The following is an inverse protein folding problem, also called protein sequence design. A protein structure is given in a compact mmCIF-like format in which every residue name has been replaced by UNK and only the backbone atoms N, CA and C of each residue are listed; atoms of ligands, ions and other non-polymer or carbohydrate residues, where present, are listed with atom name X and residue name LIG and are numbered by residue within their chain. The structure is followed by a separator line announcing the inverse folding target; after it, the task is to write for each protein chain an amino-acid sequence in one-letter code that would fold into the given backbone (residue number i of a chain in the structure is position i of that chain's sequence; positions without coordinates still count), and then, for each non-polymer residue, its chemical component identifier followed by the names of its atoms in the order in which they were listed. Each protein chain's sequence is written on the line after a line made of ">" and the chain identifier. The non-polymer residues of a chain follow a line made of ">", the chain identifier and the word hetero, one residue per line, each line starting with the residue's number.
data_IF_099023522936
#
_entry.id   IF_099023522936
#
_cell.length_a   1.000
_cell.length_b   1.000
_cell.length_c   1.000
_cell.angle_alpha   90.00
_cell.angle_beta   90.00
_cell.angle_gamma   90.00
#
_symmetry.space_group_name_H-M   'P 1'
#
loop_
_entity.id
_entity.type
_entity.pdbx_description
1 polymer ?
#
# COMPACT_ATOMS: atom_id res chain seq x y z
N UNK A 1 -19.80 -16.56 3.57
CA UNK A 1 -19.96 -15.54 4.41
C UNK A 1 -18.51 -15.39 5.44
N UNK A 2 -18.28 -16.84 5.50
CA UNK A 2 -17.14 -16.87 6.32
C UNK A 2 -15.41 -15.86 6.45
N UNK A 3 -15.36 -16.15 4.79
CA UNK A 3 -14.40 -14.56 4.67
C UNK A 3 -14.69 -13.67 5.21
N UNK A 4 -15.94 -13.10 4.58
CA UNK A 4 -16.71 -11.74 5.19
C UNK A 4 -16.81 -11.03 6.77
N UNK A 5 -17.09 -12.34 7.30
CA UNK A 5 -17.02 -12.50 8.87
C UNK A 5 -16.06 -12.45 9.42
N UNK A 6 -14.65 -13.08 8.71
CA UNK A 6 -13.72 -12.97 9.49
C UNK A 6 -12.97 -11.87 9.17
N UNK A 7 -13.30 -10.95 8.24
CA UNK A 7 -12.92 -9.66 8.07
C UNK A 7 -13.45 -8.50 8.26
N UNK A 8 -14.53 -8.78 8.73
CA UNK A 8 -15.09 -7.73 9.92
C UNK A 8 -14.94 -7.74 11.21
N UNK A 9 -14.82 -8.81 11.72
CA UNK A 9 -14.00 -9.36 13.08
C UNK A 9 -12.79 -8.63 13.33
N UNK A 10 -11.90 -8.84 12.13
CA UNK A 10 -10.17 -8.37 12.11
C UNK A 10 -9.94 -7.31 11.92
N UNK A 11 -10.76 -6.51 11.06
CA UNK A 11 -10.51 -5.11 10.68
C UNK A 11 -11.70 -4.41 11.18
N UNK A 12 -12.54 -4.18 12.00
CA UNK A 12 -12.99 -3.27 12.35
C UNK A 12 -12.89 -2.07 12.91
N UNK A 13 -13.53 -1.32 11.95
CA UNK A 13 -13.94 0.38 11.33
C UNK A 13 -12.19 1.12 10.99
N UNK A 14 -11.72 -0.08 10.44
CA UNK A 14 -10.27 0.67 9.82
C UNK A 14 -10.39 0.05 8.76
N UNK A 15 -11.03 -0.26 8.08
CA UNK A 15 -11.13 -0.62 6.23
C UNK A 15 -12.25 -0.02 5.78
N UNK A 16 -12.13 0.22 4.88
CA UNK A 16 -13.71 0.77 3.54
C UNK A 16 -14.48 -0.51 2.86
N UNK A 17 -15.50 -0.82 2.53
CA UNK A 17 -16.25 -1.96 2.15
C UNK A 17 -15.72 -2.70 0.56
N UNK A 18 -14.51 -1.49 0.09
CA UNK A 18 -14.26 -1.55 -1.33
C UNK A 18 -12.87 -2.19 -0.69
N UNK A 19 -11.90 -2.06 0.12
CA UNK A 19 -10.95 -2.78 0.85
C UNK A 19 -11.10 -4.11 1.39
N UNK A 20 -12.25 -4.23 2.06
CA UNK A 20 -12.64 -5.53 2.53
C UNK A 20 -12.77 -6.23 1.52
N UNK A 21 -14.00 -5.78 0.24
CA UNK A 21 -13.65 -6.42 -0.95
C UNK A 21 -12.64 -7.01 -1.84
N UNK A 22 -11.60 -6.26 -1.85
CA UNK A 22 -10.17 -6.46 -2.62
C UNK A 22 -9.84 -7.87 -1.41
N UNK A 23 -9.42 -7.74 -0.35
CA UNK A 23 -8.86 -8.82 0.71
C UNK A 23 -9.66 -9.47 0.46
N UNK A 24 -10.90 -9.60 0.39
CA UNK A 24 -11.78 -10.90 0.51
C UNK A 24 -11.71 -11.80 -0.72
N UNK A 25 -11.36 -10.96 -1.59
CA UNK A 25 -11.36 -11.88 -3.23
C UNK A 25 -9.74 -12.37 -3.10
N UNK A 26 -8.59 -11.44 -2.58
CA UNK A 26 -7.66 -12.65 -2.37
C UNK A 26 -7.69 -13.75 -1.98
N UNK A 27 -8.58 -13.52 -0.68
CA UNK A 27 -8.65 -15.03 -0.26
C UNK A 27 -9.51 -16.14 -0.90
N UNK A 28 -10.38 -16.10 -1.70
CA UNK A 28 -11.60 -16.94 -2.24
C UNK A 28 -11.44 -16.73 -3.73
N UNK A 29 -10.48 -16.17 -4.41
CA UNK A 29 -10.14 -16.69 -5.77
C UNK A 29 -9.63 -17.89 -5.79
N UNK A 30 -9.96 -18.55 -7.35
CA UNK A 30 -9.55 -19.69 -8.16
C UNK A 30 -8.20 -19.91 -7.85
N UNK A 31 -7.00 -19.23 -8.00
CA UNK A 31 -5.85 -19.34 -7.95
C UNK A 31 -5.34 -20.11 -6.29
N UNK A 32 -5.97 -19.52 -5.43
CA UNK A 32 -5.74 -19.55 -4.13
C UNK A 32 -6.38 -20.54 -3.45
N UNK A 33 -7.91 -20.88 -3.48
CA UNK A 33 -8.56 -22.09 -3.41
C UNK A 33 -7.70 -23.64 -4.61
N UNK A 34 -6.86 -23.33 -5.77
CA UNK A 34 -6.19 -24.35 -6.21
C UNK A 34 -5.12 -24.84 -5.28
N UNK A 35 -4.40 -23.68 -5.21
CA UNK A 35 -3.45 -23.77 -3.86
C UNK A 35 -3.64 -24.68 -2.72
N UNK A 36 -4.35 -24.36 -2.02
CA UNK A 36 -5.34 -24.98 -0.83
C UNK A 36 -5.36 -26.61 -1.29
N UNK A 37 -6.18 -27.04 -2.45
CA UNK A 37 -6.22 -27.97 -2.80
C UNK A 37 -4.97 -28.98 -3.10
N UNK A 38 -4.43 -28.35 -3.45
CA UNK A 38 -3.37 -28.88 -3.55
C UNK A 38 -1.88 -29.41 -2.80
N UNK A 39 -2.02 -28.46 -1.39
CA UNK A 39 -1.47 -28.15 -0.36
C UNK A 39 -2.11 -29.58 0.33
N UNK A 40 -3.58 -29.95 -0.15
CA UNK A 40 -4.16 -31.14 0.80
C UNK A 40 -4.56 -32.05 -0.31
N UNK A 41 -3.78 -32.24 -1.22
CA UNK A 41 -3.78 -33.57 -1.91
C UNK A 41 -4.55 -33.66 -2.62
N UNK A 42 -5.68 -33.04 -2.95
CA UNK A 42 -7.01 -32.93 -3.64
C UNK A 42 -6.84 -33.26 -5.02
N UNK A 43 -5.76 -33.00 -5.56
CA UNK A 43 -5.63 -33.14 -6.92
C UNK A 43 -5.13 -34.31 -7.14
N UNK A 44 -4.50 -35.43 -6.08
CA UNK A 44 -4.29 -36.58 -6.32
C UNK A 44 -5.32 -37.95 -6.12
N UNK A 45 -6.52 -36.87 -5.51
CA UNK A 45 -7.47 -37.95 -4.85
C UNK A 45 -8.56 -38.04 -5.82
N UNK A 46 -8.80 -36.44 -6.65
CA UNK A 46 -9.53 -36.51 -7.86
C UNK A 46 -9.08 -37.79 -8.36
N UNK A 47 -10.53 -38.57 -8.76
CA UNK A 47 -10.20 -39.81 -9.07
C UNK A 47 -9.63 -40.31 -10.64
N UNK A 48 -8.78 -41.37 -11.14
CA UNK A 48 -8.24 -41.37 -12.55
C UNK A 48 -8.77 -41.31 -13.37
N UNK A 49 -10.24 -41.20 -13.81
CA UNK A 49 -11.34 -40.22 -14.97
C UNK A 49 -10.88 -39.28 -15.55
N UNK A 50 -10.22 -38.06 -14.49
CA UNK A 50 -9.80 -36.85 -15.14
C UNK A 50 -8.64 -37.12 -15.54
N UNK A 51 -8.20 -37.93 -16.66
CA UNK A 51 -6.88 -38.00 -17.20
C UNK A 51 -6.48 -36.64 -17.70
N UNK A 52 -5.60 -36.28 -17.45
CA UNK A 52 -4.87 -34.70 -17.21
C UNK A 52 -4.47 -34.53 -18.41
N UNK A 53 -4.80 -35.70 -19.47
CA UNK A 53 -4.35 -35.21 -21.03
C UNK A 53 -4.69 -34.06 -21.74
N UNK A 54 -6.05 -33.27 -21.63
CA UNK A 54 -6.77 -32.68 -22.54
C UNK A 54 -6.88 -31.06 -21.49
N UNK A 55 -7.37 -30.83 -20.51
CA UNK A 55 -7.00 -29.71 -19.58
C UNK A 55 -6.01 -28.89 -19.49
N UNK A 56 -6.28 -27.49 -19.80
CA UNK A 56 -5.53 -26.60 -20.14
C UNK A 56 -5.27 -26.11 -18.31
N UNK A 57 -4.02 -25.44 -18.02
CA UNK A 57 -3.27 -25.37 -16.76
C UNK A 57 -4.56 -24.21 -16.14
N UNK A 58 -5.09 -23.51 -16.73
CA UNK A 58 -6.28 -22.16 -16.13
C UNK A 58 -7.29 -23.13 -15.89
N UNK A 59 -8.16 -23.92 -16.92
CA UNK A 59 -8.95 -24.92 -16.57
C UNK A 59 -8.82 -25.94 -15.38
N UNK A 60 -7.76 -26.55 -15.10
CA UNK A 60 -7.10 -27.07 -14.02
C UNK A 60 -7.50 -26.35 -12.49
N UNK A 61 -6.82 -25.30 -12.58
CA UNK A 61 -6.97 -24.25 -11.28
C UNK A 61 -8.83 -24.04 -11.08
N UNK A 62 -9.20 -24.35 -12.11
CA UNK A 62 -11.03 -23.91 -11.92
C UNK A 62 -11.03 -24.85 -11.07
N UNK A 63 -11.19 -26.15 -11.89
CA UNK A 63 -11.46 -27.26 -11.08
C UNK A 63 -11.29 -27.87 -9.67
N UNK A 64 -9.28 -27.37 -9.76
CA UNK A 64 -8.97 -27.60 -8.43
C UNK A 64 -10.06 -26.60 -7.29
N UNK A 65 -10.33 -25.51 -7.77
CA UNK A 65 -10.67 -24.07 -6.98
C UNK A 65 -12.48 -25.15 -6.52
N UNK A 66 -13.44 -25.53 -7.54
CA UNK A 66 -14.28 -26.01 -7.34
C UNK A 66 -14.53 -26.99 -6.71
N UNK A 67 -13.45 -27.59 -6.56
CA UNK A 67 -13.15 -29.26 -6.04
C UNK A 67 -13.04 -28.69 -4.36
N UNK A 68 -12.28 -27.49 -3.90
CA UNK A 68 -11.91 -27.10 -2.43
C UNK A 68 -13.21 -26.54 -1.96
N UNK A 69 -14.03 -25.75 -2.61
CA UNK A 69 -15.58 -25.06 -2.77
C UNK A 69 -16.24 -26.23 -1.91
N UNK A 70 -16.25 -27.37 -3.29
CA UNK A 70 -17.40 -28.69 -2.60
C UNK A 70 -17.05 -29.44 -1.35
N UNK A 71 -15.67 -29.48 -1.12
CA UNK A 71 -15.30 -29.88 0.36
C UNK A 71 -15.50 -29.11 1.45
N UNK A 72 -15.74 -27.43 1.38
CA UNK A 72 -15.93 -26.88 2.23
C UNK A 72 -17.34 -26.83 2.56
N UNK A 73 -18.27 -26.96 1.14
CA UNK A 73 -19.73 -27.22 1.55
C UNK A 73 -19.72 -28.36 1.73
N UNK A 74 -19.32 -29.46 1.96
CA UNK A 74 -19.69 -31.26 2.26
C UNK A 74 -19.42 -31.08 3.83
N UNK A 75 -18.38 -30.27 4.56
CA UNK A 75 -18.13 -29.78 5.75
C UNK A 75 -19.09 -28.97 6.73
N UNK A 76 -19.67 -28.11 5.67
CA UNK A 76 -20.34 -26.94 6.37
C UNK A 76 -22.17 -27.83 6.41
N UNK A 77 -22.57 -28.52 5.36
CA UNK A 77 -23.47 -29.36 5.78
C UNK A 77 -23.29 -30.34 6.87
N UNK A 78 -22.55 -31.31 7.39
CA UNK A 78 -22.12 -31.63 8.21
C UNK A 78 -22.28 -31.05 9.48
N UNK A 79 -21.64 -29.79 9.61
CA UNK A 79 -21.63 -29.06 10.77
C UNK A 79 -23.61 -28.56 10.88
N UNK A 80 -23.99 -28.74 9.76
CA UNK A 80 -25.59 -28.02 10.16
C UNK A 80 -26.68 -28.50 10.56
N UNK A 81 -26.80 -27.69 11.59
CA UNK A 81 -27.81 -28.44 13.02
C UNK A 81 -27.17 -29.05 14.25
N UNK A 82 -25.60 -28.66 14.44
CA UNK A 82 -24.95 -28.47 14.88
C UNK A 82 -24.46 -27.46 15.69
N UNK A 83 -23.54 -27.63 17.35
CA UNK A 83 -22.91 -26.72 17.55
C UNK A 83 -21.47 -26.44 17.06
N UNK A 84 -21.08 -27.28 16.21
CA UNK A 84 -19.56 -27.21 15.53
C UNK A 84 -19.80 -26.77 14.31
N UNK A 85 -18.62 -26.08 14.39
CA UNK A 85 -18.10 -24.44 13.09
C UNK A 85 -16.70 -24.80 12.64
N UNK A 86 -16.28 -26.60 12.61
CA UNK A 86 -15.57 -26.98 11.83
C UNK A 86 -14.63 -26.09 10.27
N UNK A 87 -15.57 -26.00 9.70
CA UNK A 87 -15.84 -25.53 8.37
C UNK A 87 -15.16 -24.06 8.42
N UNK A 88 -15.89 -23.11 9.48
CA UNK A 88 -15.19 -21.76 9.83
C UNK A 88 -14.13 -21.84 10.21
N UNK A 89 -14.07 -22.73 11.02
CA UNK A 89 -12.82 -22.58 12.31
C UNK A 89 -11.55 -22.86 11.07
N UNK A 90 -11.68 -24.11 10.47
CA UNK A 90 -10.01 -24.24 9.14
C UNK A 90 -10.36 -23.26 8.39
N UNK A 91 -10.98 -22.69 7.74
CA UNK A 91 -11.26 -21.61 6.60
C UNK A 91 -10.21 -19.96 7.28
N UNK A 92 -10.34 -19.90 8.83
CA UNK A 92 -9.90 -18.73 9.60
C UNK A 92 -9.22 -19.27 9.66
N UNK A 93 -8.10 -20.60 10.25
CA UNK A 93 -6.86 -21.42 10.00
C UNK A 93 -6.05 -21.14 8.85
N UNK A 94 -6.61 -20.93 7.77
CA UNK A 94 -6.20 -21.03 6.53
C UNK A 94 -6.24 -19.63 6.45
N UNK A 95 -6.68 -18.40 6.48
CA UNK A 95 -7.18 -17.09 6.18
C UNK A 95 -5.71 -15.93 6.83
N UNK A 96 -5.96 -16.47 8.13
CA UNK A 96 -5.25 -15.36 9.31
C UNK A 96 -3.91 -15.25 8.97
N UNK A 97 -2.81 -16.01 8.59
CA UNK A 97 -1.80 -15.97 8.18
C UNK A 97 -1.58 -15.47 6.89
N UNK A 98 -2.54 -14.99 5.79
CA UNK A 98 -2.56 -14.40 4.96
C UNK A 98 -2.99 -12.98 5.04
N UNK A 99 -3.51 -12.86 6.27
CA UNK A 99 -4.44 -11.43 6.07
C UNK A 99 -2.89 -9.87 6.37
N UNK A 100 -2.86 -9.16 5.84
CA UNK A 100 -1.94 -7.78 6.06
C UNK A 100 -2.38 -7.07 7.39
N UNK A 101 -1.42 -7.27 7.95
CA UNK A 101 -1.39 -6.07 9.09
C UNK A 101 -2.46 -4.55 8.83
N UNK A 102 -3.09 -4.02 9.96
CA UNK A 102 -3.65 -3.02 9.78
C UNK A 102 -3.22 -1.60 9.28
N UNK A 103 -1.84 -1.69 9.92
CA UNK A 103 -0.58 -0.56 9.41
C UNK A 103 -0.51 -0.56 7.76
N UNK A 104 -0.94 -1.94 7.25
CA UNK A 104 -0.63 -1.76 6.04
C UNK A 104 -1.82 -0.70 4.88
N UNK A 105 -2.73 -0.16 5.61
CA UNK A 105 -3.88 0.49 5.11
C UNK A 105 -3.99 1.60 5.87
N UNK A 106 -3.29 2.40 6.55
CA UNK A 106 -3.36 3.20 7.49
C UNK A 106 -3.03 4.23 6.91
N UNK A 107 -2.94 4.32 5.57
CA UNK A 107 -1.82 5.44 4.51
C UNK A 107 -2.77 5.84 3.16
N UNK A 108 -3.64 5.50 3.23
CA UNK A 108 -5.00 5.67 2.23
C UNK A 108 -6.23 7.31 2.34
N UNK A 109 -5.97 7.43 3.23
CA UNK A 109 -7.10 8.86 3.53
C UNK A 109 -6.40 9.67 2.10
N UNK A 110 -7.17 10.17 1.50
CA UNK A 110 -6.25 10.95 -0.13
C UNK A 110 -5.99 12.37 0.87
N UNK A 111 -6.90 12.56 1.39
CA UNK A 111 -6.30 14.34 2.33
C UNK A 111 -5.08 14.00 3.16
N UNK A 112 -4.50 13.18 3.61
CA UNK A 112 -3.91 12.98 4.44
C UNK A 112 -2.41 13.07 4.15
N UNK A 113 -2.77 12.06 2.90
CA UNK A 113 -1.60 11.92 2.03
C UNK A 113 -0.97 12.78 1.37
N UNK A 114 -1.87 13.96 0.58
CA UNK A 114 -1.79 14.92 0.07
C UNK A 114 -1.25 15.79 1.04
N UNK A 115 -1.60 15.75 2.39
CA UNK A 115 -1.46 16.92 3.27
C UNK A 115 0.33 16.85 3.23
N UNK A 116 0.51 15.51 3.58
CA UNK A 116 2.24 14.83 3.96
C UNK A 116 2.93 15.35 3.26
N UNK A 117 2.58 15.04 1.49
CA UNK A 117 3.59 15.20 0.50
C UNK A 117 3.70 17.07 0.34
N UNK A 118 2.49 17.93 0.21
CA UNK A 118 2.37 19.64 0.45
C UNK A 118 3.10 19.78 1.53
N UNK A 119 3.16 19.33 2.97
CA UNK A 119 3.72 19.66 3.98
C UNK A 119 5.67 19.41 3.79
N UNK A 120 5.77 18.35 3.02
CA UNK A 120 7.25 18.21 2.32
C UNK A 120 7.88 19.36 1.27
N UNK A 121 6.56 18.97 0.22
CA UNK A 121 6.95 20.04 -0.70
C UNK A 121 7.37 21.58 0.38
N UNK A 122 6.61 22.34 0.92
CA UNK A 122 6.83 23.70 1.56
C UNK A 122 8.06 23.45 1.98
N UNK A 123 8.48 22.42 3.07
CA UNK A 123 9.88 22.40 3.82
C UNK A 123 10.78 22.39 2.81
N UNK A 124 10.84 21.50 1.70
CA UNK A 124 12.11 21.66 1.20
C UNK A 124 12.40 22.58 0.22
N UNK A 125 11.18 22.71 -0.65
CA UNK A 125 10.86 23.40 -1.78
C UNK A 125 9.79 24.37 -2.17
N UNK A 126 9.77 25.30 -1.21
CA UNK A 126 8.21 26.65 -1.13
C UNK A 126 8.44 26.66 -2.48
N UNK A 127 7.34 27.33 -2.76
CA UNK A 127 7.38 28.27 -3.87
C UNK A 127 8.45 29.47 -4.28
N UNK A 128 8.60 29.92 -5.54
CA UNK A 128 9.88 30.76 -5.51
C UNK A 128 11.40 30.58 -4.31
N UNK A 129 11.37 29.96 -3.77
CA UNK A 129 13.01 29.52 -3.32
C UNK A 129 14.44 29.15 -4.44
N UNK A 130 13.73 28.70 -5.32
CA UNK A 130 14.72 28.40 -6.46
C UNK A 130 14.91 26.85 -6.80
N UNK A 131 14.21 26.11 -5.48
CA UNK A 131 14.55 24.53 -5.34
C UNK A 131 12.97 23.86 -6.22
N UNK A 132 13.71 23.14 -6.35
CA UNK A 132 12.29 22.05 -7.12
C UNK A 132 12.71 20.41 -6.73
N UNK A 133 11.37 20.01 -5.75
CA UNK A 133 10.91 19.04 -5.13
C UNK A 133 10.60 18.17 -6.25
N UNK A 134 11.10 16.76 -5.96
CA UNK A 134 10.15 15.77 -6.96
C UNK A 134 10.80 14.43 -6.80
N UNK A 135 9.88 13.05 -7.81
CA UNK A 135 9.88 12.26 -6.92
C UNK A 135 10.65 10.93 -7.94
N UNK A 136 11.35 10.48 -7.94
CA UNK A 136 12.02 9.18 -8.92
C UNK A 136 11.72 7.44 -8.17
N UNK A 137 11.70 6.55 -9.07
CA UNK A 137 11.17 5.25 -8.79
C UNK A 137 12.79 4.66 -8.66
N UNK A 138 13.03 4.29 -7.51
CA UNK A 138 14.00 3.74 -7.42
C UNK A 138 14.66 2.10 -7.61
N UNK A 139 13.80 1.54 -7.20
CA UNK A 139 13.92 0.15 -8.09
C UNK A 139 12.39 -0.26 -9.03
N UNK A 140 12.74 -1.48 -9.69
CA UNK A 140 11.71 -1.92 -10.62
C UNK A 140 10.62 -2.41 -9.79
N UNK A 141 9.41 -2.33 -10.38
CA UNK A 141 8.39 -3.09 -9.50
C UNK A 141 8.20 -4.31 -9.37
N UNK A 142 8.52 -4.84 -7.66
CA UNK A 142 8.73 -6.35 -7.31
C UNK A 142 7.22 -6.45 -7.25
N UNK A 143 6.75 -7.53 -8.41
CA UNK A 143 5.47 -8.61 -7.65
C UNK A 143 5.65 -9.09 -6.63
N UNK A 144 5.18 -9.10 -5.34
CA UNK A 144 5.53 -9.95 -4.13
C UNK A 144 4.34 -10.96 -4.12
N UNK A 145 3.20 -11.00 -5.27
CA UNK A 145 2.56 -12.01 -5.50
C UNK A 145 1.42 -11.16 -6.27
N UNK A 146 0.99 -12.27 -6.96
CA UNK A 146 -0.21 -11.75 -7.83
C UNK A 146 -1.36 -10.20 -7.58
N UNK A 147 -1.35 -9.95 -6.34
CA UNK A 147 -2.15 -8.55 -5.78
C UNK A 147 -1.72 -7.94 -5.41
N UNK A 148 -0.41 -7.58 -5.02
CA UNK A 148 0.69 -6.88 -3.91
C UNK A 148 1.76 -6.43 -4.74
N UNK A 149 2.13 -5.07 -5.15
CA UNK A 149 3.29 -4.77 -5.98
C UNK A 149 3.77 -3.88 -5.15
N UNK A 150 5.12 -4.02 -5.35
CA UNK A 150 6.57 -2.88 -4.69
C UNK A 150 6.94 -2.05 -5.33
N UNK A 151 6.42 -0.61 -4.89
CA UNK A 151 6.71 0.15 -5.39
C UNK A 151 8.15 0.84 -4.88
N UNK A 152 9.29 1.18 -5.00
CA UNK A 152 10.57 1.62 -3.96
C UNK A 152 10.68 3.14 -4.63
N UNK A 153 9.96 4.97 -3.89
CA UNK A 153 10.23 5.96 -4.28
C UNK A 153 11.29 6.77 -4.03
N UNK A 154 12.22 7.14 -3.75
CA UNK A 154 12.65 8.15 -3.99
C UNK A 154 12.12 9.66 -3.37
N UNK A 155 12.40 10.86 -2.94
CA UNK A 155 11.97 12.18 -2.77
C UNK A 155 12.95 12.89 -2.82
N UNK A 156 13.24 13.52 -4.14
CA UNK A 156 14.60 14.41 -4.06
C UNK A 156 14.59 16.30 -4.44
N UNK A 157 15.38 16.88 -4.12
CA UNK A 157 14.98 18.14 -4.26
C UNK A 157 16.52 18.56 -5.40
N UNK A 158 16.34 19.38 -6.18
CA UNK A 158 16.67 20.44 -6.83
C UNK A 158 17.22 21.90 -7.18
N UNK A 159 18.33 22.52 -7.70
CA UNK A 159 18.14 23.70 -7.53
C UNK A 159 19.22 24.01 -6.26
N UNK A 160 19.63 25.70 -6.62
CA UNK A 160 20.67 25.79 -6.29
C UNK A 160 22.48 24.77 -6.30
N UNK A 161 22.89 24.88 -5.77
CA UNK A 161 24.08 23.43 -5.96
C UNK A 161 23.76 22.22 -5.84
N UNK A 162 22.27 22.03 -5.38
CA UNK A 162 21.82 20.59 -5.42
C UNK A 162 21.12 20.31 -6.99
N UNK A 163 21.87 19.19 -7.08
CA UNK A 163 21.57 18.07 -8.12
C UNK A 163 20.57 16.95 -8.31
N UNK A 164 20.30 17.02 -7.23
CA UNK A 164 19.45 15.54 -6.45
C UNK A 164 19.85 14.75 -5.50
N UNK A 165 19.61 16.10 -4.50
CA UNK A 165 19.91 15.80 -2.74
C UNK A 165 18.31 14.38 -2.57
N UNK A 166 19.02 13.70 -1.93
CA UNK A 166 17.97 12.49 -1.84
C UNK A 166 17.37 13.08 -0.06
N UNK A 167 16.15 13.57 -0.09
CA UNK A 167 15.40 14.16 0.94
C UNK A 167 15.01 12.62 1.42
N UNK A 168 14.56 11.76 0.79
CA UNK A 168 13.51 10.47 2.09
C UNK A 168 13.14 9.29 1.02
N UNK A 169 12.95 8.20 1.41
CA UNK A 169 13.04 6.87 0.57
C UNK A 169 11.73 6.43 0.86
N UNK A 170 10.66 5.54 0.45
CA UNK A 170 9.43 5.06 0.83
C UNK A 170 9.42 3.99 -0.38
N UNK A 171 8.21 3.03 0.53
CA UNK A 171 8.25 1.51 -0.04
C UNK A 171 6.80 1.47 0.35
N UNK A 172 5.70 1.38 -1.00
CA UNK A 172 4.35 1.27 -0.91
C UNK A 172 3.62 0.09 -1.77
N UNK A 173 2.62 0.20 -1.60
CA UNK A 173 1.84 -1.45 -2.32
C UNK A 173 1.25 -0.65 -3.58
N UNK A 174 1.34 1.26 -3.70
CA UNK A 174 1.48 1.21 -5.06
C UNK A 174 2.27 3.21 -5.08
N UNK A 175 2.18 3.51 -6.64
CA UNK A 175 2.98 4.99 -6.02
C UNK A 175 2.96 5.91 -5.80
N UNK A 176 1.45 5.90 -5.19
CA UNK A 176 0.96 6.94 -4.45
C UNK A 176 1.53 7.21 -2.90
N UNK A 177 1.12 5.65 -2.46
CA UNK A 177 1.67 5.30 -0.92
C UNK A 177 3.33 5.04 -0.84
N UNK A 178 3.94 4.88 -1.97
CA UNK A 178 5.43 5.08 -2.03
C UNK A 178 5.86 6.33 -1.69
N UNK A 179 5.06 7.46 -2.61
CA UNK A 179 5.28 8.87 -2.63
C UNK A 179 5.13 9.52 -1.51
N UNK A 180 4.25 9.33 -0.62
CA UNK A 180 3.90 9.69 0.62
C UNK A 180 4.51 9.12 1.58
N UNK A 181 4.94 8.09 1.14
CA UNK A 181 6.04 7.78 2.58
C UNK A 181 7.67 8.10 2.36
N UNK A 182 7.77 8.71 1.13
CA UNK A 182 9.29 9.18 0.77
C UNK A 182 9.10 10.73 1.21
N UNK A 183 8.21 11.10 0.99
CA UNK A 183 7.70 12.56 1.80
C UNK A 183 7.96 12.49 3.55
N UNK A 184 7.04 11.51 4.16
CA UNK A 184 7.27 11.21 5.41
C UNK A 184 8.47 11.10 6.27
N UNK A 185 9.56 10.09 5.26
CA UNK A 185 10.65 9.54 5.45
C UNK A 185 11.49 11.31 5.66
N UNK A 186 11.28 11.61 4.58
CA UNK A 186 11.93 13.05 4.75
C UNK A 186 11.81 14.01 5.56
N UNK A 187 10.66 14.26 6.24
CA UNK A 187 9.73 14.85 7.36
C UNK A 187 11.00 14.60 8.41
N UNK A 188 10.72 13.02 8.66
CA UNK A 188 11.24 12.52 9.94
C UNK A 188 12.92 12.42 10.44
N UNK A 189 13.47 12.22 9.12
CA UNK A 189 14.48 12.63 9.19
C UNK A 189 14.89 14.05 9.43
N UNK A 190 14.30 15.03 9.00
CA UNK A 190 14.71 16.68 10.19
C UNK A 190 14.17 16.56 11.03
N UNK A 191 13.06 16.31 11.74
CA UNK A 191 12.83 15.85 13.33
C UNK A 191 13.91 14.97 14.25
N UNK A 192 14.59 14.31 13.63
CA UNK A 192 15.76 13.13 14.07
C UNK A 192 17.06 13.61 13.59
N UNK A 193 17.15 15.47 13.33
CA UNK A 193 18.57 15.89 13.04
C UNK A 193 19.40 15.37 12.39
N UNK A 194 18.89 15.08 11.22
CA UNK A 194 20.15 14.88 9.90
C UNK A 194 20.91 16.42 9.30
N UNK A 195 21.67 16.55 9.91
CA UNK A 195 22.27 17.39 9.93
C UNK A 195 22.54 17.88 8.55
N UNK A 196 22.28 17.53 7.06
CA UNK A 196 22.40 17.92 6.16
C UNK A 196 20.89 18.14 5.55
N UNK A 197 19.93 17.62 6.24
CA UNK A 197 18.16 18.12 6.02
C UNK A 197 17.83 19.28 6.86
N UNK A 198 18.90 19.62 8.18
CA UNK A 198 18.29 20.47 8.92
C UNK A 198 18.75 21.50 8.28
N UNK A 199 20.12 21.53 7.82
CA UNK A 199 21.18 22.71 7.07
C UNK A 199 20.28 22.98 6.08
N UNK A 200 19.29 22.57 5.29
CA UNK A 200 18.67 22.69 4.36
C UNK A 200 17.40 23.45 4.22
N UNK A 201 16.96 22.95 5.17
CA UNK A 201 15.78 23.81 5.55
C UNK A 201 15.72 25.17 6.32
N UNK A 202 16.84 24.98 7.43
CA UNK A 202 17.31 26.38 7.60
C UNK A 202 17.38 27.65 6.76
N UNK A 203 18.26 26.80 5.44
CA UNK A 203 18.86 28.25 4.59
C UNK A 203 17.50 28.36 3.75
N UNK A 204 16.58 27.85 3.92
CA UNK A 204 15.50 27.64 2.35
C UNK A 204 14.28 28.92 3.31
N UNK A 205 14.15 28.74 4.54
CA UNK A 205 13.65 29.10 5.65
C UNK A 205 14.04 30.74 5.81
N UNK A 206 15.79 30.90 5.75
CA UNK A 206 16.18 32.36 5.66
C UNK A 206 15.73 32.95 4.68
N UNK A 207 15.99 32.31 2.84
CA UNK A 207 15.87 32.91 1.97
C UNK A 207 14.15 33.02 2.01
N UNK A 208 13.40 32.17 2.15
CA UNK A 208 12.17 32.76 1.86
C UNK A 208 11.71 34.21 2.97
N UNK A 209 12.15 34.51 4.03
CA UNK A 209 12.20 35.19 4.77
C UNK A 209 12.63 36.62 4.13
N UNK A 210 13.95 36.39 3.57
CA UNK A 210 14.47 37.92 3.21
C UNK A 210 13.62 38.36 1.88
N UNK A 211 13.44 36.96 1.10
CA UNK A 211 12.26 37.39 0.13
C UNK A 211 11.18 37.88 0.32
N UNK A 212 10.29 37.61 1.27
CA UNK A 212 9.20 38.22 1.61
C UNK A 212 9.52 39.36 2.23
N UNK A 213 10.01 39.73 3.30
CA UNK A 213 10.59 41.33 3.21
C UNK A 213 10.93 41.99 2.37
N UNK A 214 11.79 41.66 1.94
CA UNK A 214 12.19 42.62 0.41
C UNK A 214 10.87 42.45 -0.61
N UNK A 215 10.21 42.00 -0.88
CA UNK A 215 8.90 42.08 -1.64
C UNK A 215 7.86 42.97 -0.51
N UNK A 216 7.44 43.05 0.43
CA UNK A 216 7.10 43.81 1.53
C UNK A 216 7.26 45.44 1.58
N UNK A 217 8.83 45.49 1.41
CA UNK A 217 9.17 46.64 1.01
C UNK A 217 9.17 46.94 0.04
N UNK A 218 9.48 46.71 -1.06
CA UNK A 218 9.10 46.83 -2.63
C UNK A 218 7.63 47.47 -2.76
N UNK A 219 7.20 47.01 -2.19
CA UNK A 219 5.04 47.03 -2.31
C UNK A 219 4.93 48.11 -2.09
N UNK A 220 5.30 48.61 -0.86
CA UNK A 220 5.05 49.70 -0.01
C UNK A 220 6.09 51.16 -0.41
N UNK A 221 6.94 51.08 -1.15
CA UNK A 221 7.73 51.83 -1.87
C UNK A 221 7.04 52.26 -3.04
N UNK A 222 6.18 51.67 -3.40
CA UNK A 222 5.30 51.55 -4.20
C UNK A 222 4.07 52.13 -4.29
N UNK A 223 3.78 51.86 -3.07
CA UNK A 223 2.33 52.92 -2.38
C UNK A 223 2.62 53.79 -2.54
N UNK A 224 3.58 54.36 -1.55
CA UNK A 224 4.31 55.80 -1.19
C UNK A 224 4.30 56.48 -2.41
N UNK A 225 4.85 55.99 -3.46
CA UNK A 225 4.78 56.84 -4.86
C UNK A 225 4.03 56.71 -5.90
N UNK A 226 2.57 56.56 -5.43
CA UNK A 226 1.24 56.84 -5.72
C UNK A 226 0.51 58.03 -5.41
#
# INVERSE_FOLDING_TARGET
>A
MAATDLLWRHYPATLTGGRLSQIRESLVNNARLAAFARGYGFDRRLAANLAQTHVSAAAWTKVLGDVFEAYVGALALEDAGTTQRRAEEWLEALWRPLLPGADAFGEEDEAAQDAVKQRAARTFAPSGSGLKAYYEDLAPVVMENKAQQRHTVGFFVKGWEFEGLKLGEGVGQNKKSAKTRAAKDALERVERGDEVLVGLVERVEKYVAEKKTAREEAEKAKEAEA
#
